data_IF_426761903411
#
_entry.id   IF_426761903411
#
_cell.length_a   1.000
_cell.length_b   1.000
_cell.length_c   1.000
_cell.angle_alpha   90.00
_cell.angle_beta   90.00
_cell.angle_gamma   90.00
#
_symmetry.space_group_name_H-M   'P 1'
#
loop_
_entity.id
_entity.type
_entity.pdbx_description
1 polymer ?
#
# COMPACT_ATOMS: atom_id res chain seq x y z
N UNK A 1 -8.24 -7.79 14.00
CA UNK A 1 -8.46 -7.18 12.81
C UNK A 1 -7.75 -5.73 12.42
N UNK A 2 -7.86 -5.37 10.84
CA UNK A 2 -7.31 -4.18 10.87
C UNK A 2 -8.19 -3.40 9.87
N UNK A 3 -7.85 -2.17 9.86
CA UNK A 3 -9.14 -1.55 9.09
C UNK A 3 -8.25 -0.96 8.12
N UNK A 4 -8.19 -1.39 6.80
CA UNK A 4 -7.78 -0.73 5.54
C UNK A 4 -8.31 0.60 4.39
N UNK A 5 -7.52 1.07 3.66
CA UNK A 5 -7.96 1.99 2.91
C UNK A 5 -7.39 1.24 0.92
N UNK A 6 -7.79 1.20 0.24
CA UNK A 6 -7.45 0.36 -1.14
C UNK A 6 -7.31 1.38 -1.83
N UNK A 7 -6.60 1.72 -3.05
CA UNK A 7 -6.11 2.26 -3.82
C UNK A 7 -6.17 0.85 -4.99
N UNK A 8 -6.89 0.39 -5.35
CA UNK A 8 -7.26 -0.88 -6.22
C UNK A 8 -8.00 -0.83 -7.15
N UNK A 9 -8.30 -1.82 -8.36
CA UNK A 9 -8.74 -1.81 -9.20
C UNK A 9 -10.11 -2.76 -9.01
N UNK A 10 -9.76 -4.23 -9.14
CA UNK A 10 -10.64 -4.74 -8.25
C UNK A 10 -10.12 -6.38 -7.69
N UNK A 11 -10.67 -6.71 -6.84
CA UNK A 11 -10.18 -8.08 -5.63
C UNK A 11 -9.43 -7.78 -4.70
N UNK A 12 -8.88 -7.39 -4.41
CA UNK A 12 -8.02 -6.96 -3.32
C UNK A 12 -8.71 -6.65 -2.19
N UNK A 13 -10.03 -5.85 -1.97
CA UNK A 13 -11.13 -5.73 -1.22
C UNK A 13 -11.44 -7.29 -0.32
N UNK A 14 -12.24 -8.07 -1.53
CA UNK A 14 -12.70 -9.37 -0.61
C UNK A 14 -11.20 -10.40 -0.59
N UNK A 15 -9.82 -10.09 -1.36
CA UNK A 15 -8.63 -11.17 -0.17
C UNK A 15 -9.20 -10.45 1.04
N UNK A 16 -8.66 -8.82 1.19
CA UNK A 16 -8.64 -8.39 2.40
C UNK A 16 -9.86 -9.08 3.85
N UNK A 17 -11.30 -8.63 3.35
CA UNK A 17 -12.31 -9.07 3.90
C UNK A 17 -12.36 -10.84 4.35
N UNK A 18 -11.62 -11.29 3.44
CA UNK A 18 -11.84 -12.56 3.57
C UNK A 18 -10.60 -13.27 5.13
N UNK A 19 -9.62 -11.93 4.78
CA UNK A 19 -8.77 -12.38 5.82
C UNK A 19 -9.01 -12.24 7.08
N UNK A 20 -10.33 -11.37 6.91
CA UNK A 20 -10.75 -10.78 8.32
C UNK A 20 -10.32 -9.19 8.71
N UNK A 21 -9.66 -8.80 7.74
CA UNK A 21 -9.86 -6.94 7.89
C UNK A 21 -11.03 -6.35 7.12
N UNK A 22 -11.04 -5.28 7.85
CA UNK A 22 -12.42 -4.55 6.84
C UNK A 22 -11.65 -3.06 6.55
N UNK A 23 -12.25 -3.43 5.13
CA UNK A 23 -11.88 -2.16 4.03
C UNK A 23 -12.65 -0.76 4.39
N UNK A 24 -12.31 -0.08 5.13
CA UNK A 24 -13.28 1.47 5.26
C UNK A 24 -13.21 1.95 4.26
N UNK A 25 -12.43 1.86 3.30
CA UNK A 25 -12.87 2.82 2.00
C UNK A 25 -11.90 2.19 0.51
N UNK A 26 -12.58 2.43 -0.20
CA UNK A 26 -12.09 1.42 -1.69
C UNK A 26 -12.17 2.90 -2.55
N UNK A 27 -10.97 2.99 -3.61
CA UNK A 27 -10.82 4.72 -3.83
C UNK A 27 -10.03 4.00 -5.25
N UNK A 28 -10.19 5.19 -6.11
CA UNK A 28 -9.81 4.91 -7.77
C UNK A 28 -8.80 6.14 -8.33
N UNK A 29 -8.34 6.82 -7.13
CA UNK A 29 -7.51 7.79 -7.76
C UNK A 29 -6.65 8.55 -6.48
N UNK A 30 -5.30 9.28 -6.44
CA UNK A 30 -4.53 9.63 -5.79
C UNK A 30 -5.40 10.70 -4.73
N UNK A 31 -5.81 11.50 -5.03
CA UNK A 31 -6.92 12.44 -4.36
C UNK A 31 -7.56 11.47 -3.42
N UNK A 32 -8.46 10.76 -4.05
CA UNK A 32 -9.25 10.12 -3.16
C UNK A 32 -8.88 9.02 -2.39
N UNK A 33 -7.69 8.81 -2.32
CA UNK A 33 -7.22 8.38 -1.44
C UNK A 33 -6.57 9.48 0.07
N UNK A 34 -5.59 9.72 -0.31
CA UNK A 34 -5.71 11.30 0.53
C UNK A 34 -6.42 11.63 1.56
N UNK A 35 -8.09 11.66 0.31
CA UNK A 35 -9.38 12.25 1.77
C UNK A 35 -9.79 11.22 2.25
N UNK A 36 -9.53 10.04 1.75
CA UNK A 36 -9.98 8.70 2.33
C UNK A 36 -8.83 8.74 4.04
N UNK A 37 -8.29 8.76 4.03
CA UNK A 37 -6.96 8.66 4.97
C UNK A 37 -7.38 9.47 5.77
N UNK A 38 -7.63 10.61 5.53
CA UNK A 38 -7.89 11.82 6.39
C UNK A 38 -9.00 11.76 7.00
N UNK A 39 -10.04 11.15 7.08
CA UNK A 39 -11.20 10.66 7.34
C UNK A 39 -11.46 9.32 7.80
N UNK A 40 -10.59 8.39 7.44
CA UNK A 40 -11.16 7.19 8.08
C UNK A 40 -10.15 6.63 8.89
N UNK A 41 -8.75 7.90 8.96
CA UNK A 41 -7.57 7.09 9.43
C UNK A 41 -7.71 5.85 9.69
N UNK A 42 -7.26 5.41 8.54
CA UNK A 42 -6.65 3.62 8.62
C UNK A 42 -5.37 3.55 9.28
N UNK A 43 -5.15 1.34 9.54
CA UNK A 43 -4.38 1.04 9.88
C UNK A 43 -3.34 1.39 8.73
N UNK A 44 -3.71 1.00 7.56
CA UNK A 44 -2.61 0.64 6.83
C UNK A 44 -3.71 1.26 5.39
N UNK A 45 -2.83 1.37 4.33
CA UNK A 45 -3.19 1.20 3.04
C UNK A 45 -2.60 0.61 2.09
N UNK A 46 -3.02 0.15 0.75
CA UNK A 46 -2.63 -0.68 0.06
C UNK A 46 -3.10 -0.25 -0.93
N UNK A 47 -1.95 0.31 -2.08
CA UNK A 47 -1.51 1.18 -3.30
C UNK A 47 -1.43 0.65 -4.48
N UNK A 48 -2.32 0.60 -5.75
CA UNK A 48 -1.36 0.45 -6.78
C UNK A 48 -0.74 1.79 -7.07
N UNK A 49 0.71 1.38 -7.40
CA UNK A 49 1.14 2.72 -8.09
C UNK A 49 0.43 3.17 -9.44
N UNK A 50 0.22 2.42 -10.45
CA UNK A 50 -0.27 3.49 -11.32
C UNK A 50 -1.76 3.31 -11.85
N UNK A 51 -2.35 4.61 -11.23
CA UNK A 51 -3.51 5.55 -10.81
C UNK A 51 -4.21 6.43 -12.09
N UNK A 52 -4.84 6.64 -12.27
CA UNK A 52 -5.46 7.14 -13.61
C UNK A 52 -4.90 8.68 -12.37
N UNK A 53 -4.64 10.11 -13.29
CA UNK A 53 -5.21 10.18 -14.53
C UNK A 53 -4.28 9.12 -15.77
N UNK A 54 -2.83 9.08 -15.48
CA UNK A 54 -2.22 9.19 -16.34
C UNK A 54 -1.51 7.33 -16.43
N UNK A 55 -1.90 7.13 -14.93
CA UNK A 55 -1.27 5.23 -14.87
C UNK A 55 0.31 5.29 -15.29
N UNK A 56 1.23 6.14 -14.25
CA UNK A 56 2.13 6.38 -13.86
C UNK A 56 2.63 5.82 -12.81
N UNK A 57 2.81 7.16 -11.99
CA UNK A 57 2.85 7.33 -10.59
C UNK A 57 2.16 7.85 -9.82
N UNK A 58 0.88 8.36 -10.17
CA UNK A 58 0.29 8.46 -8.92
C UNK A 58 -0.33 7.70 -7.99
N UNK A 59 -0.14 6.83 -7.76
CA UNK A 59 -0.28 5.92 -6.03
C UNK A 59 1.53 5.88 -5.79
N UNK A 60 2.28 5.97 -6.18
CA UNK A 60 2.82 6.37 -5.56
C UNK A 60 3.31 7.46 -5.18
N UNK A 61 2.90 8.83 -5.85
CA UNK A 61 3.13 9.87 -5.15
C UNK A 61 1.96 10.39 -4.30
N UNK A 62 0.79 9.51 -3.88
CA UNK A 62 -0.28 9.41 -3.04
C UNK A 62 0.45 8.82 -1.71
N UNK A 63 1.22 7.58 -1.98
CA UNK A 63 1.78 7.06 -0.62
C UNK A 63 2.69 8.10 -0.59
N UNK A 64 3.74 8.56 -0.98
CA UNK A 64 4.54 9.29 -0.48
C UNK A 64 4.12 10.53 0.01
N UNK A 65 3.03 11.30 -0.20
CA UNK A 65 2.25 12.39 0.70
C UNK A 65 1.77 11.83 1.47
N UNK A 66 1.43 10.97 1.69
CA UNK A 66 0.60 10.00 2.77
C UNK A 66 1.75 9.66 4.16
N UNK A 67 3.12 9.44 3.44
CA UNK A 67 4.24 9.29 4.55
C UNK A 67 4.63 10.20 5.16
N UNK A 68 4.63 11.44 4.37
CA UNK A 68 4.66 13.23 4.70
C UNK A 68 3.94 13.28 5.70
N UNK A 69 2.53 13.18 5.63
CA UNK A 69 0.98 13.94 6.20
C UNK A 69 0.63 12.71 7.72
N UNK A 70 0.75 11.41 7.54
CA UNK A 70 0.12 11.07 7.79
C UNK A 70 1.17 9.60 8.44
N UNK A 71 1.94 9.82 9.44
CA UNK A 71 3.23 8.92 9.59
C UNK A 71 2.85 7.97 10.09
N UNK A 72 1.61 7.43 11.44
CA UNK A 72 1.10 6.73 11.69
C UNK A 72 0.25 5.73 10.86
N UNK A 73 0.20 5.94 9.69
CA UNK A 73 -1.11 5.27 9.15
C UNK A 73 0.49 4.23 7.81
N UNK A 74 0.59 2.65 7.97
CA UNK A 74 1.27 1.80 6.63
C UNK A 74 1.08 2.03 5.61
N UNK A 75 1.93 1.89 4.88
CA UNK A 75 1.60 2.33 3.30
C UNK A 75 2.17 1.28 3.03
N UNK A 76 1.65 -0.17 2.11
CA UNK A 76 1.71 -1.28 1.31
C UNK A 76 1.52 -0.56 -0.27
N UNK A 77 3.17 -0.83 -1.18
CA UNK A 77 2.56 0.16 -2.46
C UNK A 77 2.45 -1.32 -3.37
N UNK A 78 2.17 -1.64 -4.42
CA UNK A 78 2.01 -2.70 -4.92
C UNK A 78 2.47 -2.20 -6.58
N UNK A 79 2.87 -2.99 -6.96
CA UNK A 79 4.08 -2.59 -8.52
C UNK A 79 3.51 -3.61 -9.68
N UNK A 80 3.88 -3.45 -10.99
CA UNK A 80 4.04 -4.29 -11.80
C UNK A 80 5.64 -4.79 -12.24
N UNK A 81 6.46 -3.37 -12.55
CA UNK A 81 7.64 -4.06 -12.05
C UNK A 81 7.98 -3.61 -10.71
N UNK A 82 9.12 -3.73 -10.39
CA UNK A 82 10.20 -3.06 -8.66
C UNK A 82 11.08 -2.13 -9.91
N UNK A 83 10.85 -1.24 -9.02
CA UNK A 83 11.74 -0.49 -9.81
C UNK A 83 12.51 0.63 -8.69
N UNK A 84 13.90 0.35 -8.35
CA UNK A 84 15.05 0.66 -7.05
C UNK A 84 14.91 2.21 -6.82
N UNK A 85 14.43 3.24 -7.07
CA UNK A 85 14.37 4.46 -7.40
C UNK A 85 13.01 4.59 -6.75
N UNK A 86 12.03 3.66 -7.08
CA UNK A 86 10.95 3.66 -6.08
C UNK A 86 10.74 3.22 -4.53
N UNK A 87 11.93 2.10 -4.77
CA UNK A 87 12.07 1.90 -3.04
C UNK A 87 12.43 2.75 -2.43
N UNK A 88 13.88 3.25 -3.27
CA UNK A 88 14.53 4.05 -2.39
C UNK A 88 13.91 5.76 -1.71
N UNK A 89 12.74 5.91 -2.66
CA UNK A 89 11.79 6.92 -1.75
C UNK A 89 11.11 6.67 -1.01
N UNK A 90 10.27 5.93 -1.14
CA UNK A 90 9.53 5.23 0.05
C UNK A 90 10.07 4.88 1.41
N UNK A 91 11.66 4.42 1.21
CA UNK A 91 11.91 3.92 2.43
C UNK A 91 13.30 5.24 3.30
N UNK A 92 12.95 6.67 2.69
CA UNK A 92 13.72 7.52 2.57
C UNK A 92 12.99 8.03 3.80
N UNK A 93 14.29 8.41 4.83
CA UNK A 93 13.73 8.61 6.24
C UNK A 93 13.57 7.85 7.40
N UNK A 94 12.49 6.97 7.44
CA UNK A 94 12.73 5.55 8.40
C UNK A 94 11.46 4.27 7.28
N UNK A 95 12.07 3.18 7.20
CA UNK A 95 11.40 2.25 7.06
C UNK A 95 10.06 1.66 7.46
N UNK A 96 10.06 2.06 8.47
CA UNK A 96 8.63 1.83 9.51
C UNK A 96 7.40 1.52 8.47
N UNK A 97 6.75 1.14 8.10
CA UNK A 97 4.85 1.18 8.22
C UNK A 97 5.44 0.89 6.94
N UNK A 98 5.98 0.25 6.02
CA UNK A 98 6.37 0.81 4.38
C UNK A 98 6.63 -0.60 4.01
N UNK A 99 6.26 -0.83 2.94
CA UNK A 99 6.18 -2.25 2.16
C UNK A 99 5.54 -1.94 0.74
N UNK A 100 6.51 -2.87 -0.18
CA UNK A 100 6.74 -2.35 -1.92
C UNK A 100 6.91 -4.21 -2.26
N UNK A 101 5.72 -4.28 -2.75
CA UNK A 101 6.05 -6.20 -3.48
C UNK A 101 5.12 -5.77 -5.01
N UNK A 102 5.66 -6.69 -5.76
CA UNK A 102 5.00 -6.87 -7.13
C UNK A 102 3.66 -7.46 -7.04
N UNK A 103 2.93 -6.69 -7.65
CA UNK A 103 1.43 -6.93 -7.82
C UNK A 103 1.18 -8.54 -8.28
N UNK A 104 2.05 -9.59 -8.90
CA UNK A 104 1.90 -11.13 -8.79
C UNK A 104 1.84 -11.50 -7.28
N UNK A 105 2.87 -10.96 -6.20
CA UNK A 105 2.80 -11.72 -4.96
C UNK A 105 1.32 -11.84 -4.34
N UNK A 106 0.55 -10.87 -5.22
CA UNK A 106 -0.81 -11.10 -4.02
C UNK A 106 -1.64 -12.03 -4.33
N UNK A 107 -1.09 -12.87 -5.61
CA UNK A 107 -1.53 -14.76 -5.69
C UNK A 107 -0.85 -15.61 -4.20
N UNK A 108 -0.30 -15.25 -3.93
CA UNK A 108 -0.02 -15.97 -2.37
C UNK A 108 -0.41 -15.12 -1.51
N UNK A 109 -1.74 -15.71 -1.33
CA UNK A 109 -2.33 -15.16 -0.56
C UNK A 109 -1.87 -14.86 1.52
N UNK A 110 -0.86 -16.01 1.38
CA UNK A 110 -0.53 -15.78 2.74
C UNK A 110 0.99 -14.83 2.99
N UNK A 111 1.61 -14.90 1.71
CA UNK A 111 2.52 -13.71 1.80
C UNK A 111 1.91 -11.98 1.55
N UNK A 112 0.87 -11.95 0.72
CA UNK A 112 0.21 -10.78 1.14
C UNK A 112 -0.13 -10.40 2.59
N UNK A 113 -0.77 -11.31 2.87
CA UNK A 113 -1.40 -10.99 4.25
C UNK A 113 -0.50 -10.62 5.15
N UNK A 114 0.81 -11.96 5.25
CA UNK A 114 1.89 -11.11 6.30
C UNK A 114 2.40 -10.04 5.66
N UNK A 115 2.86 -9.90 4.69
CA UNK A 115 3.07 -8.05 4.54
C UNK A 115 2.26 -7.08 4.63
N UNK A 116 0.95 -7.32 4.77
CA UNK A 116 -0.05 -6.27 5.35
C UNK A 116 0.26 -6.01 6.76
N UNK A 117 0.04 -7.28 7.55
CA UNK A 117 0.37 -7.39 8.72
C UNK A 117 1.71 -6.64 9.87
N UNK A 118 2.42 -6.97 8.74
CA UNK A 118 4.06 -6.50 8.76
C UNK A 118 4.02 -5.00 8.92
N UNK A 119 3.42 -4.65 7.58
CA UNK A 119 3.78 -3.09 7.67
C UNK A 119 3.04 -2.42 9.05
N UNK A 120 1.45 -2.68 8.75
CA UNK A 120 0.50 -2.14 9.72
C UNK A 120 1.53 -2.88 11.28
N UNK A 121 1.92 -3.74 11.86
CA UNK A 121 2.74 -3.40 12.89
C UNK A 121 4.16 -2.40 12.77
N UNK A 122 4.39 -1.44 12.31
CA UNK A 122 5.66 -0.83 11.78
C UNK A 122 6.58 -1.53 11.49
N UNK A 123 6.50 -2.50 10.80
CA UNK A 123 7.68 -3.29 9.87
C UNK A 123 7.87 -3.06 8.63
N UNK A 124 8.53 -3.30 8.07
CA UNK A 124 8.90 -3.46 6.64
C UNK A 124 8.61 -4.13 5.40
N UNK A 125 8.32 -4.24 4.42
CA UNK A 125 7.97 -5.61 3.67
C UNK A 125 8.37 -5.00 1.99
N UNK A 126 9.90 -5.64 1.54
CA UNK A 126 10.15 -5.43 0.54
C UNK A 126 10.01 -6.83 -0.23
N UNK A 127 9.61 -6.63 -1.67
CA UNK A 127 9.69 -7.71 -2.26
C UNK A 127 11.13 -8.20 -2.61
N UNK A 128 11.12 -9.73 -2.50
CA UNK A 128 12.69 -10.16 -2.53
C UNK A 128 13.26 -9.52 -3.75
N UNK A 129 12.73 -9.26 -4.66
CA UNK A 129 13.25 -8.76 -6.15
C UNK A 129 13.70 -7.35 -5.99
N UNK A 130 13.58 -6.64 -4.68
CA UNK A 130 14.11 -5.06 -3.88
C UNK A 130 15.52 -5.51 -3.65
N UNK A 131 15.76 -6.70 -2.68
CA UNK A 131 17.11 -6.79 -2.00
C UNK A 131 17.68 -8.18 -2.44
N UNK A 132 17.56 -8.89 -3.88
CA UNK A 132 17.99 -9.31 -4.70
C UNK A 132 19.50 -8.83 -5.56
#
# INVERSE_FOLDING_TARGET
>A
MLRAVVLFRAGLVRLLEDEGHQVCAEVADGEALLAAVARQRPDVVVADIRMPPTFTDEGLRAALELRRTHPGTAVLVLSQYIETRYAAQLLHGSPAGVGYLLKDRVADVAEFTDAVGRVAAGGTALDREVVS
#
